data_IF_486211536019
#
_entry.id   IF_486211536019
#
_cell.length_a   1.000
_cell.length_b   1.000
_cell.length_c   1.000
_cell.angle_alpha   90.00
_cell.angle_beta   90.00
_cell.angle_gamma   90.00
#
_symmetry.space_group_name_H-M   'P 1'
#
loop_
_entity.id
_entity.type
_entity.pdbx_description
1 polymer ?
#
# COMPACT_ATOMS: atom_id res chain seq x y z
N UNK A 1 -42.24 27.49 51.36
CA UNK A 1 -42.21 27.06 50.15
C UNK A 1 -42.44 28.45 49.32
N UNK A 2 -41.20 28.59 48.46
CA UNK A 2 -40.32 28.24 48.46
C UNK A 2 -39.72 29.08 47.52
N UNK A 3 -37.62 28.83 48.01
CA UNK A 3 -37.49 30.02 47.40
C UNK A 3 -36.68 29.86 45.84
N UNK A 4 -36.13 31.24 45.23
CA UNK A 4 -35.07 30.40 44.19
C UNK A 4 -34.71 32.08 43.66
N UNK A 5 -33.36 32.65 44.06
CA UNK A 5 -32.16 33.57 43.77
C UNK A 5 -31.38 32.81 42.46
N UNK A 6 -31.09 33.66 42.05
CA UNK A 6 -30.06 33.76 40.75
C UNK A 6 -29.76 35.14 40.33
N UNK A 7 -28.58 35.13 41.31
CA UNK A 7 -28.21 36.54 41.20
C UNK A 7 -26.84 36.14 40.13
N UNK A 8 -26.83 36.72 38.71
CA UNK A 8 -25.77 37.22 38.01
C UNK A 8 -24.60 37.73 38.74
N UNK A 9 -23.44 36.58 39.04
CA UNK A 9 -22.67 37.12 39.19
C UNK A 9 -21.38 36.25 37.81
N UNK A 10 -20.92 37.71 37.10
CA UNK A 10 -19.70 37.58 36.38
C UNK A 10 -18.85 36.81 36.80
N UNK A 11 -18.19 35.67 36.28
CA UNK A 11 -17.54 34.89 36.32
C UNK A 11 -15.94 35.35 35.45
N UNK A 12 -14.87 36.33 36.21
CA UNK A 12 -13.69 36.72 36.47
C UNK A 12 -12.89 35.75 35.17
N UNK A 13 -13.03 35.55 34.15
CA UNK A 13 -12.28 34.57 32.96
C UNK A 13 -10.82 35.12 32.80
N UNK A 14 -10.22 34.47 34.37
CA UNK A 14 -8.74 34.41 34.37
C UNK A 14 -7.87 33.48 32.90
N UNK A 15 -7.73 34.11 32.03
CA UNK A 15 -6.51 33.94 30.46
C UNK A 15 -5.53 32.87 31.18
N UNK A 16 -4.79 31.87 31.37
CA UNK A 16 -3.45 31.58 31.42
C UNK A 16 -2.96 32.29 30.23
N UNK A 17 -1.34 32.88 30.40
CA UNK A 17 -0.50 33.02 29.72
C UNK A 17 0.43 31.84 29.00
N UNK A 18 0.17 31.85 27.60
CA UNK A 18 1.29 31.10 27.33
C UNK A 18 2.41 30.75 27.87
N UNK A 19 2.83 29.85 28.34
CA UNK A 19 4.26 29.31 28.80
C UNK A 19 5.38 29.14 27.37
N UNK A 20 6.03 29.50 27.25
CA UNK A 20 7.11 29.36 26.15
C UNK A 20 7.51 28.22 26.27
N UNK A 21 7.39 26.92 25.58
CA UNK A 21 8.22 25.92 25.11
C UNK A 21 8.90 26.44 24.92
N UNK A 22 10.70 25.81 25.40
CA UNK A 22 12.05 25.73 24.72
C UNK A 22 12.08 24.56 23.94
N UNK A 23 11.83 24.57 22.62
CA UNK A 23 12.56 23.89 21.25
C UNK A 23 13.75 22.71 22.15
N UNK A 24 14.06 21.84 22.18
CA UNK A 24 15.09 20.61 22.21
C UNK A 24 15.74 20.86 20.72
N UNK A 25 17.30 21.02 20.59
CA UNK A 25 18.58 21.16 19.92
C UNK A 25 18.06 19.87 19.68
N UNK A 26 18.04 19.11 18.39
CA UNK A 26 18.33 18.04 17.39
C UNK A 26 19.68 18.11 17.01
N UNK A 27 20.97 17.08 17.86
CA UNK A 27 22.22 16.62 17.66
C UNK A 27 22.50 16.74 15.94
N UNK A 28 23.00 17.36 14.91
CA UNK A 28 23.42 17.52 13.55
C UNK A 28 23.74 15.93 12.89
N UNK A 29 23.85 15.38 12.25
CA UNK A 29 24.19 14.21 11.64
C UNK A 29 25.69 14.53 10.87
N UNK A 30 26.88 14.22 11.79
CA UNK A 30 28.24 13.78 11.02
C UNK A 30 28.55 13.63 9.87
N UNK A 31 28.32 13.89 8.60
CA UNK A 31 29.04 13.43 7.48
C UNK A 31 30.57 13.40 7.39
N UNK A 32 30.75 11.93 7.76
CA UNK A 32 32.18 11.67 7.74
C UNK A 32 32.44 10.99 6.07
N UNK A 33 33.50 11.58 5.64
CA UNK A 33 34.02 11.30 4.25
C UNK A 33 34.95 10.67 4.42
N UNK A 34 35.04 9.21 3.66
CA UNK A 34 36.72 8.22 2.45
C UNK A 34 37.58 8.37 3.32
N UNK A 35 38.39 7.21 2.99
CA UNK A 35 39.12 6.79 1.91
C UNK A 35 38.88 5.21 1.43
N UNK A 36 38.92 5.39 0.47
CA UNK A 36 39.13 4.15 -0.70
C UNK A 36 40.37 3.44 -0.72
N UNK A 37 40.35 2.08 -0.73
CA UNK A 37 41.82 1.49 -1.33
C UNK A 37 41.43 0.65 -2.08
N UNK A 38 41.22 0.42 -3.73
CA UNK A 38 42.17 -0.50 -4.65
C UNK A 38 41.70 -2.03 -4.78
N UNK A 39 41.82 -2.60 -5.75
CA UNK A 39 41.15 -3.74 -6.07
C UNK A 39 42.01 -4.81 -5.75
N UNK A 40 41.20 -6.36 -5.40
CA UNK A 40 41.68 -7.24 -5.42
C UNK A 40 41.49 -8.42 -6.31
N UNK A 41 41.77 -8.75 -7.50
CA UNK A 41 41.89 -9.39 -8.48
C UNK A 41 42.02 -10.81 -7.99
N UNK A 42 40.74 -11.95 -7.82
CA UNK A 42 41.20 -12.76 -6.81
C UNK A 42 40.53 -13.99 -7.86
N UNK A 43 40.90 -14.74 -8.78
CA UNK A 43 40.60 -15.85 -9.67
C UNK A 43 39.54 -16.68 -9.07
N UNK A 44 38.59 -16.88 -9.00
CA UNK A 44 37.35 -17.22 -8.51
C UNK A 44 36.59 -18.14 -10.10
N UNK A 45 37.01 -19.06 -9.54
CA UNK A 45 36.78 -20.62 -10.89
C UNK A 45 35.33 -20.17 -11.00
N UNK A 46 35.05 -20.17 -12.37
CA UNK A 46 33.56 -20.02 -13.38
C UNK A 46 32.90 -21.49 -12.98
N UNK A 47 32.18 -21.41 -11.85
CA UNK A 47 31.08 -22.11 -11.79
C UNK A 47 29.68 -21.47 -12.42
N UNK A 48 29.72 -22.22 -13.57
CA UNK A 48 28.52 -22.35 -14.48
C UNK A 48 27.15 -22.04 -13.61
N UNK A 49 26.88 -20.87 -13.54
CA UNK A 49 25.29 -20.59 -13.35
C UNK A 49 24.68 -20.76 -14.20
N UNK A 50 23.67 -21.65 -13.87
CA UNK A 50 22.51 -21.85 -15.37
C UNK A 50 22.06 -20.75 -15.31
N UNK A 51 22.11 -20.19 -16.55
CA UNK A 51 21.33 -18.99 -17.26
C UNK A 51 19.90 -19.23 -16.83
N UNK A 52 19.91 -19.03 -15.05
CA UNK A 52 18.23 -18.61 -15.47
C UNK A 52 17.50 -17.82 -16.05
N UNK A 53 16.93 -18.07 -17.41
CA UNK A 53 16.08 -17.14 -18.06
C UNK A 53 14.93 -17.42 -17.44
N UNK A 54 14.93 -16.16 -16.91
CA UNK A 54 13.60 -15.52 -16.57
C UNK A 54 12.65 -15.19 -17.64
N UNK A 55 11.96 -16.02 -18.08
CA UNK A 55 11.22 -15.80 -18.83
C UNK A 55 10.06 -15.59 -17.42
N UNK A 56 10.38 -14.16 -17.36
CA UNK A 56 9.08 -13.55 -16.54
C UNK A 56 7.82 -13.18 -17.80
N UNK A 57 7.12 -14.12 -17.88
CA UNK A 57 5.61 -14.32 -18.44
C UNK A 57 5.11 -12.76 -17.57
N UNK A 58 5.17 -11.89 -18.33
CA UNK A 58 4.70 -10.36 -17.76
C UNK A 58 3.48 -10.58 -18.01
N UNK A 59 2.55 -11.45 -17.25
CA UNK A 59 1.45 -11.54 -17.83
C UNK A 59 0.19 -10.39 -17.55
N UNK A 60 0.19 -9.24 -18.32
CA UNK A 60 -0.37 -8.33 -18.31
C UNK A 60 -2.01 -8.04 -17.72
N UNK A 61 -1.82 -7.49 -17.14
CA UNK A 61 -3.68 -7.18 -16.58
C UNK A 61 -4.84 -6.69 -17.67
N UNK A 62 -5.46 -7.51 -17.55
CA UNK A 62 -7.14 -6.51 -18.70
C UNK A 62 -7.60 -5.37 -17.74
N UNK A 63 -7.86 -4.53 -18.11
CA UNK A 63 -8.76 -3.26 -18.19
C UNK A 63 -9.63 -3.50 -16.87
N UNK A 64 -10.51 -4.54 -17.62
CA UNK A 64 -11.73 -5.29 -16.80
C UNK A 64 -11.53 -5.66 -15.43
N UNK A 65 -9.97 -6.48 -15.41
CA UNK A 65 -9.76 -6.56 -14.00
C UNK A 65 -9.30 -5.35 -13.05
N UNK A 66 -8.89 -4.57 -13.57
CA UNK A 66 -8.33 -3.68 -12.79
C UNK A 66 -9.63 -2.85 -12.32
N UNK A 67 -10.59 -2.82 -13.16
CA UNK A 67 -12.09 -2.26 -12.90
C UNK A 67 -12.52 -3.28 -11.52
N UNK A 68 -12.57 -4.44 -11.79
CA UNK A 68 -12.80 -5.48 -10.99
C UNK A 68 -11.74 -4.80 -9.18
N UNK A 69 -10.93 -4.89 -9.52
CA UNK A 69 -9.75 -4.50 -8.30
C UNK A 69 -10.09 -3.30 -7.63
N UNK A 70 -10.48 -1.98 -8.16
CA UNK A 70 -11.41 -0.60 -8.09
C UNK A 70 -11.96 -0.79 -7.19
N UNK A 71 -13.36 -1.85 -7.49
CA UNK A 71 -14.40 -2.19 -6.95
C UNK A 71 -14.23 -2.32 -5.61
N UNK A 72 -13.91 -3.55 -6.12
CA UNK A 72 -13.34 -3.84 -4.48
C UNK A 72 -12.65 -3.42 -3.21
N UNK A 73 -11.64 -2.54 -3.84
CA UNK A 73 -10.55 -1.66 -3.53
C UNK A 73 -11.75 -0.57 -2.53
N UNK A 74 -12.53 -0.13 -3.09
CA UNK A 74 -13.77 1.08 -2.60
C UNK A 74 -14.97 0.48 -1.57
N UNK A 75 -15.14 -0.52 -1.74
CA UNK A 75 -15.75 -1.40 -1.36
C UNK A 75 -15.37 -1.53 0.32
N UNK A 76 -13.98 -1.83 0.33
CA UNK A 76 -13.34 -1.98 1.68
C UNK A 76 -13.38 -0.89 2.24
N UNK A 77 -12.81 0.33 1.72
CA UNK A 77 -12.93 1.30 2.23
C UNK A 77 -14.16 2.14 2.81
N UNK A 78 -15.62 1.63 1.85
CA UNK A 78 -16.75 2.22 2.36
C UNK A 78 -17.28 1.24 4.23
N UNK A 79 -16.51 0.11 3.73
CA UNK A 79 -17.01 -0.91 4.86
C UNK A 79 -16.26 -0.35 6.14
N UNK A 80 -14.54 -0.04 5.68
CA UNK A 80 -14.05 0.55 6.74
C UNK A 80 -14.58 1.73 7.43
N UNK A 81 -15.30 2.59 6.60
CA UNK A 81 -15.71 4.01 7.21
C UNK A 81 -16.59 3.76 8.33
N UNK A 82 -17.68 2.88 7.66
CA UNK A 82 -18.78 2.63 7.86
C UNK A 82 -18.74 2.04 9.51
N UNK A 83 -18.22 0.88 9.65
CA UNK A 83 -17.25 -0.19 10.84
C UNK A 83 -16.69 1.36 11.56
N UNK A 84 -16.00 2.29 11.64
CA UNK A 84 -14.74 2.72 11.95
C UNK A 84 -13.24 2.39 12.24
N UNK A 85 -13.06 1.26 11.16
CA UNK A 85 -11.86 1.03 11.25
C UNK A 85 -10.77 1.75 10.29
N UNK A 86 -11.18 2.96 9.72
CA UNK A 86 -10.59 3.54 8.94
C UNK A 86 -11.40 5.42 8.95
N UNK A 87 -10.46 6.34 8.97
CA UNK A 87 -10.90 7.48 9.28
C UNK A 87 -10.97 8.48 7.99
N UNK A 88 -11.94 9.43 8.04
CA UNK A 88 -12.20 9.76 6.91
C UNK A 88 -10.85 10.47 6.15
N UNK A 89 -9.94 11.13 6.81
CA UNK A 89 -8.54 11.36 6.53
C UNK A 89 -7.96 10.03 5.96
N UNK A 90 -7.96 8.65 6.29
CA UNK A 90 -7.05 8.11 6.00
C UNK A 90 -7.93 7.46 4.64
N UNK A 91 -9.07 7.67 4.46
CA UNK A 91 -10.15 7.28 3.03
C UNK A 91 -9.52 8.04 2.17
N UNK A 92 -9.05 9.30 2.40
CA UNK A 92 -8.77 10.67 1.11
C UNK A 92 -7.44 9.68 0.69
N UNK A 93 -5.96 9.18 1.73
CA UNK A 93 -5.13 9.52 1.67
C UNK A 93 -4.70 7.99 1.05
N UNK A 94 -5.96 6.74 1.29
CA UNK A 94 -6.30 5.53 0.45
C UNK A 94 -6.67 5.76 -1.00
N UNK A 95 -7.23 6.83 -0.86
CA UNK A 95 -7.94 7.25 -2.43
C UNK A 95 -6.79 7.64 -3.37
N UNK A 96 -6.11 8.48 -2.87
CA UNK A 96 -4.87 9.14 -3.45
C UNK A 96 -4.30 8.26 -4.08
N UNK A 97 -3.50 7.13 -3.04
CA UNK A 97 -2.74 6.07 -3.32
C UNK A 97 -3.35 4.78 -3.70
N UNK A 98 -4.39 4.47 -4.34
CA UNK A 98 -5.05 3.96 -4.91
C UNK A 98 -4.68 4.66 -6.66
N UNK A 99 -5.22 5.61 -6.78
CA UNK A 99 -5.27 5.93 -8.01
C UNK A 99 -3.85 6.43 -8.48
N UNK A 100 -3.06 6.89 -7.99
CA UNK A 100 -1.96 7.16 -8.19
C UNK A 100 -1.20 5.61 -8.58
N UNK A 101 -1.02 4.44 -7.98
CA UNK A 101 -0.65 3.17 -8.61
C UNK A 101 -1.07 2.88 -9.22
N UNK A 102 -2.51 2.19 -8.82
CA UNK A 102 -3.51 1.71 -9.40
C UNK A 102 -3.45 1.42 -11.23
N UNK A 103 -3.07 2.78 -12.04
CA UNK A 103 -3.04 2.80 -13.13
C UNK A 103 -1.85 2.70 -13.75
N UNK A 104 -0.89 2.81 -13.29
CA UNK A 104 0.56 2.34 -13.13
C UNK A 104 0.55 0.76 -13.46
N UNK A 105 0.20 -0.21 -12.70
CA UNK A 105 0.09 -1.34 -13.08
C UNK A 105 -0.11 -2.19 -13.97
N UNK A 106 0.48 -2.97 -14.57
CA UNK A 106 0.33 -3.69 -16.14
C UNK A 106 0.39 -5.18 -15.85
N UNK A 107 0.91 -5.43 -14.76
CA UNK A 107 1.32 -6.53 -14.91
C UNK A 107 0.66 -7.66 -13.22
N UNK A 108 0.21 -8.62 -13.21
CA UNK A 108 0.02 -9.51 -12.22
C UNK A 108 0.80 -9.11 -10.53
N UNK A 109 2.51 -9.17 -11.07
CA UNK A 109 3.21 -9.09 -10.18
C UNK A 109 3.24 -8.00 -9.55
N UNK A 110 3.16 -6.37 -10.40
CA UNK A 110 2.75 -5.43 -9.78
C UNK A 110 1.44 -4.85 -8.98
N UNK A 111 0.41 -6.00 -9.45
CA UNK A 111 -0.61 -5.75 -9.12
C UNK A 111 -0.31 -6.32 -7.68
N UNK A 112 0.17 -7.43 -7.66
CA UNK A 112 0.33 -7.98 -6.26
C UNK A 112 1.19 -7.43 -5.02
N UNK A 113 2.22 -6.77 -5.86
CA UNK A 113 2.97 -5.75 -5.13
C UNK A 113 2.19 -4.47 -4.70
N UNK A 114 1.73 -3.30 -5.33
CA UNK A 114 0.31 -2.75 -4.78
C UNK A 114 -0.15 -2.94 -3.89
N UNK A 115 -0.88 -4.37 -3.90
CA UNK A 115 -1.95 -4.86 -2.76
C UNK A 115 -1.00 -5.25 -1.87
N UNK A 116 -0.05 -5.54 -1.97
CA UNK A 116 0.36 -6.28 -0.20
C UNK A 116 1.16 -4.68 0.53
N UNK A 117 1.54 -3.60 -0.57
CA UNK A 117 1.97 -2.22 0.34
C UNK A 117 0.79 -1.64 0.54
N UNK A 118 -0.45 -1.48 0.04
CA UNK A 118 -1.93 -1.34 0.57
C UNK A 118 -2.33 -1.66 1.69
N UNK A 119 -1.86 -2.95 1.69
CA UNK A 119 -2.48 -4.21 3.11
C UNK A 119 -1.59 -3.64 4.18
N UNK A 120 -0.22 -3.46 3.99
CA UNK A 120 0.89 -3.20 4.95
C UNK A 120 0.68 -1.70 5.49
N UNK A 121 0.17 -0.47 5.07
CA UNK A 121 -0.23 0.68 5.04
C UNK A 121 -1.45 0.63 6.09
N UNK A 122 -2.51 -0.06 5.45
CA UNK A 122 -4.14 -0.43 6.33
C UNK A 122 -4.28 -1.89 5.87
N UNK A 123 -4.19 -2.18 7.69
CA UNK A 123 -4.48 -3.73 7.54
C UNK A 123 -6.03 -4.00 7.61
N UNK A 124 -6.83 -3.45 7.06
CA UNK A 124 -8.54 -3.72 6.36
C UNK A 124 -8.38 -4.09 5.37
N UNK A 125 -7.21 -3.65 4.23
CA UNK A 125 -7.38 -4.73 2.70
C UNK A 125 -6.49 -5.85 3.05
N UNK A 126 -5.78 -6.71 4.62
CA UNK A 126 -5.42 -7.59 3.82
C UNK A 126 -6.04 -8.54 3.51
N UNK A 127 -7.67 -8.70 3.99
CA UNK A 127 -8.66 -9.99 3.63
C UNK A 127 -8.40 -9.67 1.95
N UNK A 128 -8.96 -8.62 1.38
CA UNK A 128 -8.96 -8.32 0.19
C UNK A 128 -7.74 -8.46 -0.49
N UNK A 129 -6.73 -8.00 -0.25
CA UNK A 129 -5.34 -8.11 -1.15
C UNK A 129 -5.10 -9.86 -1.12
N UNK A 130 -5.16 -10.43 0.04
CA UNK A 130 -5.47 -12.15 -0.44
C UNK A 130 -6.29 -12.66 -1.50
N UNK A 131 -7.46 -12.22 -1.55
CA UNK A 131 -9.01 -12.65 -2.16
C UNK A 131 -8.21 -12.27 -3.47
N UNK A 132 -8.02 -11.23 -3.84
CA UNK A 132 -8.13 -10.36 -5.55
C UNK A 132 -6.52 -11.30 -5.60
N UNK A 133 -5.44 -11.50 -4.91
CA UNK A 133 -4.31 -12.40 -5.39
C UNK A 133 -4.57 -13.29 -5.94
N UNK A 134 -5.41 -14.44 -4.85
CA UNK A 134 -5.65 -15.65 -5.60
C UNK A 134 -6.65 -16.16 -7.02
N UNK A 135 -7.93 -14.64 -6.93
CA UNK A 135 -8.34 -14.79 -8.23
C UNK A 135 -7.39 -14.38 -9.59
N UNK A 136 -6.36 -13.36 -9.42
CA UNK A 136 -5.86 -13.32 -11.05
C UNK A 136 -4.53 -14.26 -11.07
N UNK A 137 -4.22 -15.33 -9.64
CA UNK A 137 -3.87 -16.90 -10.19
C UNK A 137 -5.06 -17.66 -10.85
N UNK A 138 -6.33 -17.88 -10.54
CA UNK A 138 -6.85 -18.55 -11.10
C UNK A 138 -7.47 -18.24 -12.64
N UNK A 139 -7.56 -17.02 -12.47
CA UNK A 139 -8.12 -16.51 -14.06
C UNK A 139 -6.68 -17.12 -14.96
N UNK A 140 -5.51 -16.74 -14.48
CA UNK A 140 -4.18 -17.23 -15.70
C UNK A 140 -4.21 -18.78 -15.75
N UNK A 141 -4.36 -19.34 -14.65
CA UNK A 141 -4.99 -20.77 -15.16
C UNK A 141 -5.70 -21.25 -15.74
N UNK A 142 -6.93 -20.52 -15.65
CA UNK A 142 -7.70 -20.74 -16.75
C UNK A 142 -7.47 -20.39 -18.43
N UNK A 143 -7.10 -19.08 -18.61
CA UNK A 143 -6.52 -18.97 -20.31
C UNK A 143 -5.73 -19.88 -20.71
N UNK A 144 -4.54 -20.18 -20.03
CA UNK A 144 -3.55 -21.20 -20.14
C UNK A 144 -4.50 -22.76 -20.44
N UNK A 145 -5.34 -23.03 -19.60
CA UNK A 145 -6.06 -24.41 -20.29
C UNK A 145 -6.81 -24.27 -20.94
N UNK A 146 -7.26 -23.20 -21.55
CA UNK A 146 -8.57 -22.82 -22.67
C UNK A 146 -7.38 -22.66 -24.12
N UNK A 147 -6.02 -21.97 -23.91
CA UNK A 147 -5.54 -21.85 -24.52
C UNK A 147 -5.23 -23.15 -25.18
N UNK A 148 -4.42 -24.69 -24.55
CA UNK A 148 -3.95 -25.39 -24.43
C UNK A 148 -5.13 -26.31 -25.40
N UNK A 149 -6.71 -26.56 -24.90
CA UNK A 149 -7.34 -26.69 -25.58
C UNK A 149 -7.66 -26.56 -26.60
N UNK A 150 -7.68 -25.36 -27.09
CA UNK A 150 -8.11 -24.69 -28.79
C UNK A 150 -6.86 -25.22 -29.26
N UNK A 151 -5.53 -25.02 -28.99
CA UNK A 151 -4.14 -25.90 -29.62
C UNK A 151 -4.41 -27.42 -29.97
N UNK A 152 -4.76 -28.22 -29.15
CA UNK A 152 -4.96 -29.66 -29.43
C UNK A 152 -6.51 -29.67 -30.48
N UNK A 153 -7.37 -29.00 -30.32
CA UNK A 153 -8.96 -29.19 -31.55
C UNK A 153 -8.76 -28.62 -32.53
N UNK A 154 -7.42 -27.97 -32.87
CA UNK A 154 -7.16 -27.45 -34.37
C UNK A 154 -6.03 -28.37 -35.22
N UNK A 155 -5.69 -29.68 -34.44
CA UNK A 155 -4.75 -30.95 -34.89
C UNK A 155 -5.66 -32.03 -35.62
#
# INVERSE_FOLDING_TARGET
MDQNSSDQSASDISIPVPVSVETPSIPEPTLTSTPTPSPVITDTVAVSTPNFVSNATSNTITSEYKDKVYKELVQVTLEGLDTGKITVEQSKEIAQFVLDHLDAVNTQVELSTFLQELANKWSVFQSVSLKLQEEGFKDEKIKEVQENINQINNQ
#
